data_IF_216247236381
#
_entry.id   IF_216247236381
#
_cell.length_a   1.000
_cell.length_b   1.000
_cell.length_c   1.000
_cell.angle_alpha   90.00
_cell.angle_beta   90.00
_cell.angle_gamma   90.00
#
_symmetry.space_group_name_H-M   'P 1'
#
loop_
_entity.id
_entity.type
_entity.pdbx_description
1 polymer ?
#
# COMPACT_ATOMS: atom_id res chain seq x y z
N UNK A 1 -5.13 9.77 -16.44
CA UNK A 1 -6.01 8.23 -16.13
C UNK A 1 -5.30 7.97 -14.72
N UNK A 2 -6.30 8.27 -13.81
CA UNK A 2 -6.08 7.40 -12.42
C UNK A 2 -5.50 6.47 -11.74
N UNK A 3 -4.44 6.18 -11.29
CA UNK A 3 -3.74 5.56 -10.36
C UNK A 3 -4.14 4.95 -9.32
N UNK A 4 -4.61 5.85 -8.50
CA UNK A 4 -5.06 5.81 -7.23
C UNK A 4 -6.27 6.36 -6.44
N UNK A 5 -6.71 6.17 -5.45
CA UNK A 5 -7.80 7.29 -4.76
C UNK A 5 -7.47 7.39 -3.42
N UNK A 6 -8.18 8.38 -2.76
CA UNK A 6 -7.60 9.09 -1.42
C UNK A 6 -9.36 9.37 -0.82
N UNK A 7 -8.53 9.33 0.61
CA UNK A 7 -9.25 9.75 1.38
C UNK A 7 -8.59 10.21 2.31
N UNK A 8 -8.64 11.52 3.43
CA UNK A 8 -8.06 12.14 4.43
C UNK A 8 -9.11 12.33 5.57
N UNK A 9 -8.94 11.66 6.54
CA UNK A 9 -9.96 11.86 7.79
C UNK A 9 -9.13 11.40 8.94
N UNK A 10 -9.41 12.25 10.50
CA UNK A 10 -8.46 12.26 11.74
C UNK A 10 -7.37 11.77 11.11
N UNK A 11 -6.22 12.65 11.03
CA UNK A 11 -5.21 12.16 10.71
C UNK A 11 -4.81 11.02 9.70
N UNK A 12 -5.69 9.99 9.05
CA UNK A 12 -5.84 8.90 8.67
C UNK A 12 -5.69 9.23 7.12
N UNK A 13 -4.79 8.74 6.55
CA UNK A 13 -4.60 9.04 5.04
C UNK A 13 -4.67 7.06 4.44
N UNK A 14 -6.10 7.26 3.81
CA UNK A 14 -6.47 5.71 3.18
C UNK A 14 -6.10 5.83 1.59
N UNK A 15 -5.47 5.39 1.05
CA UNK A 15 -4.96 5.30 -0.32
C UNK A 15 -5.25 4.22 -1.34
N UNK A 16 -6.74 3.81 -1.87
CA UNK A 16 -6.86 2.81 -2.90
C UNK A 16 -5.61 2.89 -4.25
N UNK A 17 -4.99 1.98 -4.64
CA UNK A 17 -4.69 1.67 -5.39
C UNK A 17 -5.58 0.87 -7.22
N UNK A 18 -5.68 1.65 -8.09
CA UNK A 18 -6.69 1.12 -8.93
C UNK A 18 -6.10 0.61 -10.08
N UNK A 19 -6.10 -0.28 -9.78
CA UNK A 19 -5.75 -1.07 -11.18
C UNK A 19 -4.26 -2.07 -10.52
N UNK A 20 -3.54 -2.65 -11.38
CA UNK A 20 -2.36 -4.16 -10.64
C UNK A 20 -1.05 -3.26 -11.06
N UNK A 21 0.12 -3.53 -10.48
CA UNK A 21 1.19 -2.76 -10.20
C UNK A 21 2.00 -3.65 -10.75
N UNK A 22 2.64 -3.02 -11.47
CA UNK A 22 3.83 -3.66 -12.48
C UNK A 22 5.05 -2.52 -12.46
N UNK A 23 5.52 -2.84 -13.09
CA UNK A 23 7.35 -1.86 -13.70
C UNK A 23 6.33 -0.59 -13.74
N UNK A 24 5.68 -0.70 -15.09
CA UNK A 24 5.16 0.76 -15.73
C UNK A 24 4.39 1.21 -15.03
N UNK A 25 3.59 0.66 -13.51
CA UNK A 25 2.66 1.74 -13.01
C UNK A 25 3.45 2.47 -11.75
N UNK A 26 4.06 1.65 -11.18
CA UNK A 26 5.20 1.57 -9.89
C UNK A 26 5.64 3.27 -9.47
N UNK A 27 6.22 3.37 -10.77
CA UNK A 27 6.66 5.18 -10.29
C UNK A 27 5.51 6.16 -10.02
N UNK A 28 4.57 5.82 -11.40
CA UNK A 28 3.58 7.00 -10.69
C UNK A 28 2.85 6.87 -9.67
N UNK A 29 2.73 5.33 -9.35
CA UNK A 29 1.80 5.33 -8.05
C UNK A 29 2.95 6.10 -6.92
N UNK A 30 3.96 5.83 -6.91
CA UNK A 30 4.95 6.02 -5.77
C UNK A 30 4.61 7.89 -5.82
N UNK A 31 4.63 8.03 -6.52
CA UNK A 31 5.16 9.81 -7.01
C UNK A 31 4.11 10.32 -6.19
N UNK A 32 2.70 9.90 -6.59
CA UNK A 32 1.95 10.23 -6.06
C UNK A 32 1.53 10.09 -4.46
N UNK A 33 1.64 8.94 -4.11
CA UNK A 33 1.55 8.37 -2.51
C UNK A 33 2.13 9.18 -1.90
N UNK A 34 3.25 9.84 -2.25
CA UNK A 34 4.58 10.66 -1.45
C UNK A 34 4.09 11.84 -1.37
N UNK A 35 3.25 12.60 -2.41
CA UNK A 35 2.48 13.68 -2.77
C UNK A 35 2.06 13.46 -1.37
N UNK A 36 0.82 12.74 -1.57
CA UNK A 36 0.26 12.93 -0.73
C UNK A 36 0.49 12.65 0.97
N UNK A 37 1.48 11.78 1.14
CA UNK A 37 1.90 11.72 2.49
C UNK A 37 2.40 13.03 2.70
N UNK A 38 3.20 13.49 2.28
CA UNK A 38 4.15 14.64 2.43
C UNK A 38 3.13 16.18 3.00
N UNK A 39 2.32 16.11 1.97
CA UNK A 39 0.99 17.21 1.81
C UNK A 39 0.24 16.89 3.36
N UNK A 40 -0.20 15.63 3.46
CA UNK A 40 -1.45 15.69 4.28
C UNK A 40 -0.62 15.31 6.09
N UNK A 41 0.64 15.01 5.85
CA UNK A 41 1.53 14.48 7.14
C UNK A 41 0.93 13.65 8.36
N UNK A 42 0.44 12.63 7.74
CA UNK A 42 -0.83 11.71 8.17
C UNK A 42 0.05 11.42 9.36
N UNK A 43 -0.56 10.51 10.65
CA UNK A 43 -0.33 9.93 11.57
C UNK A 43 -0.34 8.28 11.06
N UNK A 44 -1.39 8.12 10.01
CA UNK A 44 -1.46 7.07 9.91
C UNK A 44 -2.26 6.64 8.09
N UNK A 45 -1.25 5.72 7.74
CA UNK A 45 -1.49 5.43 5.98
C UNK A 45 -1.74 4.23 5.66
N UNK A 46 -3.03 3.92 5.15
CA UNK A 46 -3.58 2.89 4.90
C UNK A 46 -3.30 2.71 3.38
N UNK A 47 -2.75 1.58 2.91
CA UNK A 47 -2.62 1.40 1.51
C UNK A 47 -3.47 0.17 0.95
N UNK A 48 -4.94 0.55 0.52
CA UNK A 48 -6.12 -0.44 0.07
C UNK A 48 -5.85 -1.45 -1.56
N UNK A 49 -5.50 -1.83 -1.20
CA UNK A 49 -5.14 -3.09 -2.38
C UNK A 49 -6.05 -4.25 -3.10
N UNK A 50 -7.44 -3.43 -2.57
CA UNK A 50 -8.59 -4.62 -3.41
C UNK A 50 -8.78 -4.42 -4.73
N UNK A 51 -8.51 -3.43 -5.10
CA UNK A 51 -8.31 -3.39 -6.54
C UNK A 51 -7.31 -3.82 -7.62
N UNK A 52 -6.40 -4.33 -6.39
CA UNK A 52 -5.13 -4.66 -7.42
C UNK A 52 -5.14 -6.11 -7.06
N UNK A 53 -5.03 -6.81 -8.82
CA UNK A 53 -5.30 -8.79 -9.34
C UNK A 53 -3.72 -8.78 -8.93
N UNK A 54 -2.85 -7.85 -9.78
CA UNK A 54 -1.24 -8.69 -10.25
C UNK A 54 -0.35 -7.59 -9.53
N UNK A 55 0.94 -7.93 -8.35
CA UNK A 55 1.80 -7.14 -8.06
C UNK A 55 3.28 -7.96 -8.81
N UNK A 56 3.86 -7.53 -9.30
CA UNK A 56 5.00 -7.96 -9.45
C UNK A 56 5.95 -7.30 -8.08
N UNK A 57 7.46 -7.73 -8.26
CA UNK A 57 8.14 -7.60 -7.21
C UNK A 57 8.31 -5.63 -7.28
N UNK A 58 8.09 -4.74 -8.42
CA UNK A 58 8.00 -3.31 -8.33
C UNK A 58 7.38 -3.02 -7.40
N UNK A 59 5.54 -4.12 -6.95
CA UNK A 59 4.79 -3.67 -5.83
C UNK A 59 5.23 -3.41 -4.64
N UNK A 60 6.08 -4.91 -4.48
CA UNK A 60 6.49 -4.87 -3.14
C UNK A 60 7.82 -4.02 -2.77
N UNK A 61 8.53 -3.37 -3.70
CA UNK A 61 9.49 -2.52 -3.85
C UNK A 61 8.83 -1.31 -2.92
N UNK A 62 7.59 -0.73 -3.97
CA UNK A 62 5.87 0.09 -4.08
C UNK A 62 6.14 0.22 -2.66
N UNK A 63 5.52 -1.10 -1.58
CA UNK A 63 5.21 -0.99 -0.35
C UNK A 63 6.64 -0.58 0.73
N UNK A 64 7.23 -1.12 0.64
CA UNK A 64 8.91 -1.25 1.29
C UNK A 64 9.14 0.12 1.28
N UNK A 65 9.19 1.07 0.37
CA UNK A 65 9.84 2.01 0.22
C UNK A 65 8.45 3.14 0.63
N UNK A 66 7.37 2.71 0.62
CA UNK A 66 6.55 3.74 1.44
C UNK A 66 6.36 3.73 3.14
N UNK A 67 6.99 2.04 3.57
CA UNK A 67 6.70 2.26 4.80
C UNK A 67 8.04 2.77 5.58
N UNK A 68 9.07 2.20 4.62
CA UNK A 68 10.24 3.38 4.83
C UNK A 68 10.41 4.65 5.33
N UNK A 69 9.66 5.38 4.03
CA UNK A 69 9.04 7.05 4.25
C UNK A 69 8.21 7.16 5.61
N UNK A 70 7.16 6.46 5.50
CA UNK A 70 5.97 6.76 6.85
C UNK A 70 7.03 6.56 8.28
N UNK A 71 8.10 5.78 8.36
CA UNK A 71 8.77 5.62 9.69
C UNK A 71 9.69 6.79 9.64
N UNK A 72 10.59 7.16 8.59
CA UNK A 72 11.14 8.52 9.05
C UNK A 72 10.46 9.77 9.39
N UNK A 73 8.75 9.89 8.98
CA UNK A 73 8.02 10.91 9.42
C UNK A 73 7.25 10.88 10.80
N UNK A 74 7.21 9.38 11.36
CA UNK A 74 7.16 9.08 12.87
C UNK A 74 5.54 8.38 12.21
N UNK A 75 4.78 7.99 11.13
CA UNK A 75 3.69 7.74 11.14
C UNK A 75 3.24 6.00 10.82
N UNK A 76 2.67 5.29 10.87
CA UNK A 76 2.36 4.18 11.07
C UNK A 76 1.77 3.98 9.63
N UNK A 77 2.33 2.54 9.09
CA UNK A 77 1.60 2.29 7.55
C UNK A 77 1.16 0.89 7.51
N UNK A 78 0.03 0.34 6.91
CA UNK A 78 -0.71 -0.62 7.11
C UNK A 78 -0.93 -1.03 5.55
N UNK A 79 -1.12 -2.08 5.05
CA UNK A 79 -2.09 -2.48 4.27
C UNK A 79 -3.12 -2.83 4.45
N UNK A 80 -4.18 -2.66 3.58
CA UNK A 80 -5.80 -3.31 3.93
C UNK A 80 -6.09 -3.98 2.50
N UNK A 81 -6.84 -4.83 3.02
CA UNK A 81 -8.16 -5.43 1.63
C UNK A 81 -7.05 -6.03 0.91
N UNK A 82 -6.35 -6.84 0.92
CA UNK A 82 -5.23 -7.37 0.31
C UNK A 82 -6.12 -8.28 -1.11
N UNK A 83 -6.26 -8.67 -2.15
CA UNK A 83 -7.00 -9.35 -3.02
C UNK A 83 -6.60 -10.93 -2.82
N UNK A 84 -6.84 -12.10 -2.58
CA UNK A 84 -5.99 -13.33 -2.76
C UNK A 84 -4.63 -13.49 -3.13
N UNK A 85 -4.30 -13.08 -4.46
CA UNK A 85 -3.80 -13.28 -5.50
C UNK A 85 -2.14 -12.66 -4.55
N UNK A 86 -2.79 -11.08 -4.43
CA UNK A 86 -1.74 -10.60 -3.52
C UNK A 86 -1.39 -10.75 -2.24
N UNK A 87 -2.32 -11.22 -1.80
CA UNK A 87 -1.93 -11.21 0.07
C UNK A 87 -0.99 -12.20 -0.02
N UNK A 88 -1.23 -13.68 -0.88
CA UNK A 88 -0.32 -14.69 -1.19
C UNK A 88 1.11 -13.86 -1.61
N UNK A 89 1.74 -12.99 -2.46
CA UNK A 89 2.71 -12.29 -2.53
C UNK A 89 3.26 -11.59 -1.12
N UNK A 90 2.19 -10.87 -0.29
CA UNK A 90 2.72 -10.57 0.74
C UNK A 90 3.28 -11.13 1.44
N UNK A 91 2.48 -12.99 1.73
CA UNK A 91 3.08 -13.28 2.89
C UNK A 91 4.30 -14.36 2.56
N UNK A 92 4.87 -14.28 0.82
CA UNK A 92 5.56 -15.21 0.81
C UNK A 92 6.50 -14.26 0.95
N UNK A 93 6.72 -13.25 0.49
CA UNK A 93 7.54 -12.11 1.10
C UNK A 93 7.74 -11.72 2.00
N UNK A 94 7.16 -11.99 3.03
CA UNK A 94 7.63 -11.52 4.35
C UNK A 94 7.01 -10.46 5.30
N UNK A 95 6.39 -9.68 4.44
CA UNK A 95 5.50 -8.55 4.51
C UNK A 95 4.78 -8.15 6.19
N UNK A 96 4.24 -9.15 6.22
CA UNK A 96 3.53 -9.18 7.89
C UNK A 96 4.28 -9.02 8.75
N UNK A 97 5.85 -9.25 8.53
CA UNK A 97 6.63 -9.16 9.65
C UNK A 97 7.26 -7.64 10.26
N UNK A 98 6.99 -6.85 9.10
CA UNK A 98 7.04 -5.48 9.19
C UNK A 98 6.05 -4.38 9.38
N UNK A 99 5.23 -4.82 8.89
CA UNK A 99 3.69 -4.08 9.18
C UNK A 99 2.45 -4.62 9.15
N UNK A 100 1.35 -4.10 9.73
CA UNK A 100 0.07 -5.05 9.67
C UNK A 100 -0.67 -5.31 8.35
N UNK A 101 -1.24 -6.10 8.24
CA UNK A 101 -1.80 -6.19 6.25
C UNK A 101 -3.27 -6.69 7.55
N UNK A 102 -4.37 -6.26 6.86
CA UNK A 102 -5.85 -5.91 7.87
C UNK A 102 -6.62 -6.33 6.76
N UNK A 103 -7.82 -6.93 6.92
CA UNK A 103 -8.85 -7.28 6.28
C UNK A 103 -9.11 -7.88 4.76
N UNK A 104 -8.48 -8.46 4.54
CA UNK A 104 -7.83 -9.30 3.28
C UNK A 104 -8.72 -10.95 3.86
N UNK A 105 -8.26 -10.67 2.13
CA UNK A 105 -8.94 -12.62 2.06
C UNK A 105 -7.49 -13.31 2.82
N UNK A 106 -8.40 -14.21 3.84
CA UNK A 106 -7.36 -15.43 4.42
C UNK A 106 -7.65 -16.75 3.75
N UNK A 107 -6.30 -17.69 3.55
CA UNK A 107 -6.83 -18.69 3.29
C UNK A 107 -6.27 -19.63 3.94
N UNK A 108 -7.60 -19.94 5.10
CA UNK A 108 -6.87 -20.56 6.04
C UNK A 108 -7.42 -21.99 5.30
N UNK A 109 -6.48 -22.85 5.45
CA UNK A 109 -6.32 -23.92 5.15
C UNK A 109 -6.10 -25.21 5.97
#
# INVERSE_FOLDING_TARGET
>A
MEKLKFNYENNTLTIKILGDIDHHSAKNVRENMDKLIFDKKPSLVLMDLSSVEFMDSSGLGLILGRYTTCEEIGAEFRIIKPAPSVSRILSLAGIERLMKIEGGYRNEA
#
